data_IF_458670680218
#
_entry.id   IF_458670680218
#
_cell.length_a   1.000
_cell.length_b   1.000
_cell.length_c   1.000
_cell.angle_alpha   90.00
_cell.angle_beta   90.00
_cell.angle_gamma   90.00
#
_symmetry.space_group_name_H-M   'P 1'
#
loop_
_entity.id
_entity.type
_entity.pdbx_description
1 polymer ?
#
# COMPACT_ATOMS: atom_id res chain seq x y z
N UNK A 1 0.68 20.42 -14.69
CA UNK A 1 0.38 18.74 -15.58
C UNK A 1 0.39 17.64 -14.47
N UNK A 2 -0.51 17.11 -14.42
CA UNK A 2 -1.06 15.59 -14.51
C UNK A 2 -0.77 14.62 -15.56
N UNK A 3 -0.24 13.58 -15.32
CA UNK A 3 -0.05 12.48 -16.29
C UNK A 3 -1.37 11.38 -15.61
N UNK A 4 -1.73 11.40 -16.58
CA UNK A 4 -3.17 10.00 -16.69
C UNK A 4 -2.91 9.05 -17.50
N UNK A 5 -2.69 8.04 -16.79
CA UNK A 5 -1.97 6.55 -17.28
C UNK A 5 -3.31 5.56 -17.40
N UNK A 6 -4.45 5.83 -18.34
CA UNK A 6 -5.50 4.84 -19.13
C UNK A 6 -5.35 3.80 -20.18
N UNK A 7 -4.61 2.69 -19.27
CA UNK A 7 -4.65 1.73 -20.54
C UNK A 7 -5.79 1.70 -21.45
N UNK A 8 -5.50 1.87 -22.67
CA UNK A 8 -6.82 1.75 -23.40
C UNK A 8 -6.83 0.54 -24.36
N UNK A 9 -8.44 -0.51 -24.74
CA UNK A 9 -8.16 -1.68 -25.17
C UNK A 9 -9.40 -1.89 -25.85
N UNK A 10 -8.88 -1.89 -27.24
CA UNK A 10 -10.24 -2.13 -28.39
C UNK A 10 -11.10 -3.50 -28.16
N UNK A 11 -10.89 -4.34 -27.18
CA UNK A 11 -11.87 -5.26 -27.11
C UNK A 11 -12.87 -4.93 -26.00
N UNK A 12 -13.17 -3.83 -25.63
CA UNK A 12 -13.57 -3.56 -23.99
C UNK A 12 -14.75 -2.14 -24.90
N UNK A 13 -16.02 -2.26 -25.67
CA UNK A 13 -16.88 -1.37 -25.69
C UNK A 13 -17.83 -0.38 -24.88
N UNK A 14 -16.70 -0.27 -23.63
CA UNK A 14 -17.29 0.14 -22.26
C UNK A 14 -16.34 1.72 -22.12
N UNK A 15 -16.67 2.31 -23.20
CA UNK A 15 -15.65 3.58 -22.64
C UNK A 15 -16.51 5.36 -21.83
N UNK A 16 -17.38 5.03 -21.55
CA UNK A 16 -18.20 5.89 -21.20
C UNK A 16 -18.59 6.72 -19.33
N UNK A 17 -18.31 4.92 -18.94
CA UNK A 17 -18.41 5.65 -17.30
C UNK A 17 -17.15 6.72 -17.04
N UNK A 18 -15.90 6.00 -16.77
CA UNK A 18 -14.61 6.54 -16.51
C UNK A 18 -14.65 7.80 -16.65
N UNK A 19 -14.54 7.62 -18.55
CA UNK A 19 -14.29 8.85 -19.70
C UNK A 19 -15.13 10.12 -18.93
N UNK A 20 -16.43 10.14 -18.34
CA UNK A 20 -17.57 10.99 -17.98
C UNK A 20 -16.70 11.69 -16.86
N UNK A 21 -16.63 10.61 -15.77
CA UNK A 21 -16.08 10.57 -14.56
C UNK A 21 -14.52 11.57 -14.80
N UNK A 22 -13.47 11.20 -14.85
CA UNK A 22 -12.46 11.55 -15.72
C UNK A 22 -12.52 13.19 -16.35
N UNK A 23 -13.53 13.10 -17.16
CA UNK A 23 -13.86 14.61 -17.63
C UNK A 23 -14.19 15.69 -16.91
N UNK A 24 -15.15 14.99 -15.73
CA UNK A 24 -15.01 15.92 -15.03
C UNK A 24 -14.46 16.28 -14.23
N UNK A 25 -13.81 15.35 -13.65
CA UNK A 25 -12.84 15.43 -12.35
C UNK A 25 -11.30 15.99 -12.70
N UNK A 26 -11.00 16.35 -13.93
CA UNK A 26 -9.99 17.13 -14.75
C UNK A 26 -9.76 18.41 -15.37
N UNK A 27 -11.73 18.83 -14.97
CA UNK A 27 -11.91 19.83 -15.96
C UNK A 27 -10.74 21.20 -15.12
N UNK A 28 -10.09 21.71 -16.18
CA UNK A 28 -9.45 22.78 -15.21
C UNK A 28 -8.16 21.97 -14.64
N UNK A 29 -7.56 21.29 -15.01
CA UNK A 29 -6.23 20.60 -14.64
C UNK A 29 -5.61 20.00 -15.99
N UNK A 30 -4.28 20.69 -16.31
CA UNK A 30 -3.54 20.35 -17.17
C UNK A 30 -3.27 19.16 -17.30
N UNK A 31 -3.79 18.33 -18.16
CA UNK A 31 -3.32 16.76 -18.15
C UNK A 31 -2.62 16.06 -19.28
N UNK A 32 -2.28 15.00 -19.09
CA UNK A 32 -1.25 14.42 -20.27
C UNK A 32 -1.87 12.89 -20.21
N UNK A 33 -2.36 12.38 -21.24
CA UNK A 33 -2.88 11.46 -21.80
C UNK A 33 -1.75 10.15 -22.21
N UNK A 34 -1.59 9.01 -20.92
CA UNK A 34 -0.38 8.09 -22.04
C UNK A 34 -1.76 6.55 -21.73
N UNK A 35 -2.12 6.10 -23.40
CA UNK A 35 -3.09 5.30 -22.90
C UNK A 35 -2.49 3.71 -23.52
N UNK A 36 -1.04 3.99 -24.15
CA UNK A 36 -0.65 2.31 -24.08
C UNK A 36 0.70 2.12 -23.60
N UNK A 37 1.36 1.18 -23.52
CA UNK A 37 2.78 1.18 -22.80
C UNK A 37 4.15 1.74 -23.87
N UNK A 38 3.49 1.50 -25.12
CA UNK A 38 4.59 2.67 -26.02
C UNK A 38 4.63 4.16 -26.19
N UNK A 39 3.69 4.41 -25.45
CA UNK A 39 3.30 6.08 -25.53
C UNK A 39 4.30 6.53 -24.07
N UNK A 40 4.11 5.54 -23.05
CA UNK A 40 4.88 5.21 -21.56
C UNK A 40 6.32 4.98 -21.61
N UNK A 41 6.36 3.87 -22.38
CA UNK A 41 7.99 4.17 -23.18
C UNK A 41 8.77 5.12 -23.81
N UNK A 42 8.08 5.82 -24.37
CA UNK A 42 8.60 7.16 -25.09
C UNK A 42 8.58 8.16 -24.50
N UNK A 43 8.09 8.25 -23.06
CA UNK A 43 7.97 9.57 -21.96
C UNK A 43 8.33 9.51 -21.02
N UNK A 44 9.86 10.35 -20.86
CA UNK A 44 10.36 10.57 -19.05
C UNK A 44 9.28 11.22 -18.04
N UNK A 45 8.77 9.71 -17.11
CA UNK A 45 7.68 10.10 -16.30
C UNK A 45 8.61 10.32 -14.88
N UNK A 46 9.87 10.43 -14.88
CA UNK A 46 10.49 10.14 -13.74
C UNK A 46 9.74 11.70 -12.75
N UNK A 47 9.67 11.71 -11.80
CA UNK A 47 9.18 13.14 -10.89
C UNK A 47 7.66 13.63 -10.65
N UNK A 48 7.02 12.95 -11.91
CA UNK A 48 5.52 13.10 -11.92
C UNK A 48 4.98 12.97 -11.33
N UNK A 49 3.42 13.61 -11.40
CA UNK A 49 2.53 12.98 -10.43
C UNK A 49 1.95 12.07 -11.39
N UNK A 50 1.04 11.57 -10.94
CA UNK A 50 0.58 10.31 -11.85
C UNK A 50 -0.60 9.56 -11.64
N UNK A 51 -2.11 9.61 -12.25
CA UNK A 51 -3.24 9.05 -12.08
C UNK A 51 -3.35 8.40 -12.72
N UNK A 52 -3.05 6.98 -12.05
CA UNK A 52 -3.49 5.51 -12.67
C UNK A 52 -5.23 5.45 -13.06
N UNK A 53 -5.60 5.55 -14.09
CA UNK A 53 -7.03 4.87 -14.58
C UNK A 53 -7.36 4.02 -15.22
N UNK A 54 -7.74 2.86 -14.86
CA UNK A 54 -7.82 1.33 -15.75
C UNK A 54 -9.13 1.11 -15.71
N UNK A 55 -9.99 0.75 -16.70
CA UNK A 55 -10.75 0.40 -17.06
C UNK A 55 -10.70 -1.29 -17.32
N UNK A 56 -11.55 -2.09 -17.04
CA UNK A 56 -11.74 -3.54 -17.03
C UNK A 56 -12.98 -4.08 -17.65
N UNK A 57 -12.80 -5.09 -18.03
CA UNK A 57 -14.06 -5.95 -19.20
C UNK A 57 -15.08 -6.58 -17.89
N UNK A 58 -16.14 -6.92 -18.18
CA UNK A 58 -16.85 -7.95 -17.24
C UNK A 58 -15.81 -9.41 -16.46
N UNK A 59 -14.83 -9.73 -17.97
CA UNK A 59 -14.40 -10.43 -16.92
C UNK A 59 -13.02 -10.10 -16.31
N UNK A 60 -13.18 -8.73 -15.32
CA UNK A 60 -12.08 -8.39 -15.10
C UNK A 60 -10.65 -7.99 -16.15
N UNK A 61 -10.58 -7.73 -17.21
CA UNK A 61 -9.15 -7.84 -17.86
C UNK A 61 -8.66 -6.63 -18.21
N UNK A 62 -7.61 -6.01 -18.61
CA UNK A 62 -7.40 -5.30 -19.15
C UNK A 62 -6.21 -5.97 -20.41
N UNK A 63 -5.76 -5.96 -21.46
CA UNK A 63 -4.46 -6.31 -21.96
C UNK A 63 -3.34 -5.57 -22.07
N UNK A 64 -4.09 -4.19 -22.26
CA UNK A 64 -2.66 -2.82 -22.69
C UNK A 64 -1.99 -2.77 -21.12
N UNK A 65 -2.82 -2.89 -19.86
CA UNK A 65 -2.17 -2.75 -18.57
C UNK A 65 -1.27 -4.22 -18.39
N UNK A 66 -1.48 -5.04 -19.15
CA UNK A 66 -0.20 -6.14 -18.99
C UNK A 66 0.95 -5.55 -19.45
N UNK A 67 0.71 -5.31 -20.47
CA UNK A 67 2.16 -4.74 -21.25
C UNK A 67 2.14 -3.50 -20.44
N UNK A 68 2.05 -2.65 -19.73
CA UNK A 68 2.30 -1.08 -18.79
C UNK A 68 2.72 -2.22 -17.53
N UNK A 69 2.49 -2.97 -16.87
CA UNK A 69 3.08 -4.23 -15.87
C UNK A 69 4.05 -4.48 -16.37
N UNK A 70 4.63 -5.03 -17.54
CA UNK A 70 5.50 -5.67 -18.04
C UNK A 70 6.95 -4.67 -18.07
N UNK A 71 6.34 -3.21 -18.89
CA UNK A 71 7.34 -2.37 -18.74
C UNK A 71 7.80 -1.37 -17.05
N UNK A 72 7.24 -1.51 -16.40
CA UNK A 72 7.24 -1.38 -14.74
C UNK A 72 8.44 -2.27 -14.32
N UNK A 73 8.13 -3.80 -14.69
CA UNK A 73 8.80 -4.55 -13.88
C UNK A 73 10.31 -4.81 -14.62
N UNK A 74 10.26 -4.33 -15.76
CA UNK A 74 11.47 -4.41 -16.35
C UNK A 74 12.29 -3.35 -16.13
N UNK A 75 11.69 -2.14 -16.40
CA UNK A 75 12.62 -0.64 -15.88
C UNK A 75 12.98 -0.22 -14.87
N UNK A 76 13.20 -0.93 -13.62
CA UNK A 76 13.17 -0.32 -11.86
C UNK A 76 13.08 0.69 -11.84
N UNK A 77 13.32 1.64 -12.71
CA UNK A 77 13.83 3.12 -12.26
C UNK A 77 12.81 4.21 -12.77
N UNK A 78 11.88 3.71 -13.68
CA UNK A 78 11.45 4.26 -15.05
C UNK A 78 10.17 6.01 -13.94
N UNK A 79 9.98 5.13 -12.61
CA UNK A 79 8.53 6.00 -12.17
C UNK A 79 9.52 6.40 -10.81
N UNK A 80 11.42 6.87 -10.98
CA UNK A 80 11.80 7.06 -9.72
C UNK A 80 10.98 8.80 -9.44
N UNK A 81 11.07 8.88 -8.18
CA UNK A 81 10.34 10.29 -7.75
C UNK A 81 9.00 10.38 -8.28
N UNK A 82 8.38 9.60 -8.86
CA UNK A 82 6.84 9.90 -8.81
C UNK A 82 6.34 9.65 -8.18
N UNK A 83 4.65 10.53 -7.88
CA UNK A 83 4.09 9.92 -6.89
C UNK A 83 2.39 9.52 -7.55
N UNK A 84 1.74 8.58 -6.98
CA UNK A 84 1.15 8.09 -7.42
C UNK A 84 -0.66 8.00 -6.86
N UNK A 85 -1.61 8.00 -7.48
CA UNK A 85 -3.18 7.55 -7.43
C UNK A 85 -3.88 6.58 -8.49
N UNK A 86 -4.36 5.72 -7.70
CA UNK A 86 -5.65 5.06 -8.68
C UNK A 86 -6.87 4.42 -8.77
N UNK A 87 -7.40 4.72 -9.88
CA UNK A 87 -8.81 4.89 -10.29
C UNK A 87 -8.86 3.40 -10.96
N UNK A 88 -9.87 2.34 -10.44
CA UNK A 88 -9.80 0.93 -11.39
C UNK A 88 -11.94 1.02 -11.22
N UNK A 89 -11.96 1.24 -12.47
CA UNK A 89 -13.27 0.83 -12.97
C UNK A 89 -13.76 -0.03 -13.65
N UNK A 90 -14.42 -1.26 -12.75
CA UNK A 90 -14.67 -2.90 -13.22
C UNK A 90 -15.95 -2.62 -13.98
N UNK A 91 -16.31 -3.21 -14.84
CA UNK A 91 -17.68 -3.56 -15.37
C UNK A 91 -18.02 -4.67 -14.78
N UNK A 92 -17.45 -5.89 -14.10
CA UNK A 92 -17.92 -6.66 -12.97
C UNK A 92 -18.05 -6.45 -11.12
N UNK A 93 -18.25 -7.38 -10.27
CA UNK A 93 -18.09 -7.43 -9.32
C UNK A 93 -16.60 -7.28 -9.07
N UNK A 94 -15.82 -8.90 -9.52
CA UNK A 94 -14.82 -9.16 -9.25
C UNK A 94 -13.12 -8.09 -9.66
N UNK A 95 -12.07 -8.76 -9.35
CA UNK A 95 -10.44 -8.01 -9.40
C UNK A 95 -10.36 -6.96 -9.99
N UNK A 96 -11.35 -6.04 -9.37
CA UNK A 96 -10.60 -4.49 -8.88
C UNK A 96 -9.78 -4.05 -8.42
N UNK A 97 -10.19 -5.20 -6.93
CA UNK A 97 -9.09 -4.69 -5.73
C UNK A 97 -7.71 -5.58 -6.14
N UNK A 98 -7.42 -6.72 -7.13
CA UNK A 98 -6.47 -7.52 -6.98
C UNK A 98 -5.72 -6.74 -8.20
N UNK A 99 -6.28 -6.55 -8.88
CA UNK A 99 -5.23 -5.83 -10.23
C UNK A 99 -4.85 -4.52 -9.69
N UNK A 100 -5.43 -3.49 -8.37
CA UNK A 100 -5.09 -2.23 -7.85
C UNK A 100 -3.60 -2.91 -7.37
N UNK A 101 -3.92 -3.91 -6.74
CA UNK A 101 -2.53 -4.14 -5.53
C UNK A 101 -1.89 -4.81 -6.88
N UNK A 102 -1.38 -5.37 -7.91
CA UNK A 102 -0.66 -5.66 -8.74
C UNK A 102 0.17 -4.36 -9.45
N UNK A 103 -0.92 -3.55 -9.49
CA UNK A 103 -0.50 -1.93 -10.33
C UNK A 103 0.30 -1.41 -9.54
N UNK A 104 0.04 -1.10 -8.35
CA UNK A 104 0.50 -0.60 -7.20
C UNK A 104 1.56 -1.05 -6.78
N UNK A 105 1.83 -2.31 -6.60
CA UNK A 105 3.42 -2.83 -6.17
C UNK A 105 4.38 -2.59 -7.31
N UNK A 106 3.91 -3.24 -8.89
CA UNK A 106 5.29 -2.91 -9.88
C UNK A 106 5.38 -1.65 -9.90
N UNK A 107 4.36 -0.78 -10.12
CA UNK A 107 4.76 0.69 -10.14
C UNK A 107 5.52 1.78 -9.05
N UNK A 108 5.55 0.65 -8.10
CA UNK A 108 6.18 0.86 -6.63
C UNK A 108 7.65 0.49 -6.52
N UNK A 109 7.85 -0.27 -7.24
CA UNK A 109 8.78 -1.50 -7.48
C UNK A 109 10.21 -0.33 -8.78
N UNK A 110 8.97 0.01 -9.46
CA UNK A 110 9.28 0.85 -10.80
C UNK A 110 9.93 2.47 -9.93
N UNK A 111 9.49 2.70 -8.85
CA UNK A 111 10.06 3.96 -7.93
C UNK A 111 8.97 5.02 -7.66
N UNK A 112 7.92 4.75 -8.40
CA UNK A 112 6.43 5.41 -7.71
C UNK A 112 6.17 5.26 -6.14
N UNK A 113 6.04 6.26 -5.13
CA UNK A 113 5.33 6.09 -4.04
C UNK A 113 3.87 6.43 -4.22
N UNK A 114 2.99 6.11 -3.08
CA UNK A 114 1.92 6.35 -3.47
C UNK A 114 1.06 6.91 -2.60
N UNK A 115 0.39 7.87 -1.90
CA UNK A 115 -0.67 8.58 -1.15
C UNK A 115 -1.18 7.89 -0.42
N UNK A 116 -1.55 8.14 1.21
CA UNK A 116 -2.48 6.98 2.03
C UNK A 116 -3.97 7.05 1.05
N UNK A 117 -4.66 6.03 1.18
CA UNK A 117 -5.52 5.70 0.49
C UNK A 117 -5.76 6.12 -1.09
N UNK A 118 -4.92 5.38 -1.56
CA UNK A 118 -4.52 5.98 -3.00
C UNK A 118 -5.46 5.68 -3.88
N UNK A 119 -6.47 4.66 -3.53
CA UNK A 119 -7.37 3.80 -4.66
C UNK A 119 -8.72 4.20 -4.80
N UNK A 120 -9.33 4.74 -5.36
CA UNK A 120 -11.02 4.95 -5.63
C UNK A 120 -11.35 3.83 -6.57
N UNK A 121 -12.17 2.77 -6.44
CA UNK A 121 -12.28 1.37 -7.11
C UNK A 121 -13.61 1.41 -6.87
N UNK A 122 -14.50 1.19 -8.38
CA UNK A 122 -15.83 1.24 -8.75
C UNK A 122 -15.64 -0.94 -9.61
N UNK A 123 -16.82 -1.21 -8.92
CA UNK A 123 -17.18 -2.36 -9.48
C UNK A 123 -18.28 -1.95 -10.46
N UNK A 124 -19.04 -3.02 -10.67
CA UNK A 124 -19.77 -2.88 -12.39
C UNK A 124 -21.47 -2.36 -11.51
N UNK A 125 -21.47 -2.49 -10.67
CA UNK A 125 -22.86 -2.18 -9.72
C UNK A 125 -22.45 -0.96 -8.69
N UNK A 126 -21.97 -0.91 -8.89
CA UNK A 126 -21.19 0.55 -7.83
C UNK A 126 -21.62 0.30 -6.24
N UNK A 127 -21.78 -0.92 -5.94
CA UNK A 127 -22.41 -1.32 -4.43
C UNK A 127 -21.45 -0.86 -3.49
N UNK A 128 -20.33 -0.83 -3.52
CA UNK A 128 -19.23 -0.95 -2.75
C UNK A 128 -18.98 0.96 -2.43
N UNK A 129 -19.72 1.64 -2.82
CA UNK A 129 -20.19 2.91 -2.71
C UNK A 129 -21.19 3.41 -1.90
N UNK A 130 -22.20 2.21 -1.58
CA UNK A 130 -23.25 2.49 -1.05
C UNK A 130 -23.34 3.35 0.80
N UNK A 131 -22.29 2.77 1.49
CA UNK A 131 -22.01 3.50 2.65
C UNK A 131 -21.60 4.61 2.00
N UNK A 132 -20.59 5.00 1.96
CA UNK A 132 -20.26 6.17 1.51
C UNK A 132 -21.17 7.52 1.10
N UNK A 133 -21.94 7.15 0.02
CA UNK A 133 -22.95 7.25 -0.77
C UNK A 133 -23.94 8.55 0.14
N UNK A 134 -24.82 7.34 1.65
CA UNK A 134 -25.38 7.65 2.59
C UNK A 134 -24.43 8.98 3.14
N UNK A 135 -23.38 8.62 3.76
CA UNK A 135 -22.35 9.85 4.43
C UNK A 135 -21.93 10.88 3.73
N UNK A 136 -22.22 10.90 2.44
CA UNK A 136 -22.43 11.90 1.21
C UNK A 136 -23.43 12.77 0.55
N UNK A 137 -24.74 12.13 1.13
CA UNK A 137 -25.87 12.56 0.90
C UNK A 137 -26.01 12.48 -0.30
N UNK A 138 -25.64 11.62 -1.44
CA UNK A 138 -26.14 11.65 -3.04
C UNK A 138 -26.26 10.33 -3.33
N UNK A 139 -26.01 10.08 -4.72
CA UNK A 139 -26.11 8.77 -5.16
C UNK A 139 -25.03 7.76 -5.12
N UNK A 140 -25.01 6.94 -6.13
CA UNK A 140 -23.81 5.62 -6.49
C UNK A 140 -22.64 6.02 -7.34
N UNK A 141 -23.11 7.10 -8.23
CA UNK A 141 -22.76 7.73 -9.45
C UNK A 141 -21.51 9.02 -8.94
N UNK A 142 -22.49 9.68 -8.30
CA UNK A 142 -22.01 11.40 -8.14
C UNK A 142 -21.05 10.76 -6.90
N UNK A 143 -20.97 9.72 -6.13
CA UNK A 143 -20.12 9.30 -4.77
C UNK A 143 -18.91 8.94 -5.54
N UNK A 144 -19.05 7.64 -6.83
CA UNK A 144 -18.07 7.73 -7.61
C UNK A 144 -17.51 8.96 -8.04
N UNK A 145 -17.68 10.14 -8.51
CA UNK A 145 -17.55 11.30 -9.24
C UNK A 145 -16.81 12.09 -7.81
N UNK A 146 -17.13 12.25 -6.47
CA UNK A 146 -16.75 13.30 -5.15
C UNK A 146 -15.83 12.23 -4.70
N UNK A 147 -15.88 11.24 -4.89
CA UNK A 147 -14.41 10.24 -4.58
C UNK A 147 -12.83 10.52 -5.24
N UNK A 148 -13.37 10.46 -6.63
CA UNK A 148 -12.50 10.73 -7.59
C UNK A 148 -11.43 12.18 -7.55
N UNK A 149 -12.74 13.11 -7.68
CA UNK A 149 -12.35 14.79 -7.56
C UNK A 149 -11.44 14.58 -6.20
N UNK A 150 -12.04 14.58 -5.15
CA UNK A 150 -10.68 14.13 -3.35
C UNK A 150 -9.50 13.89 -4.30
N UNK A 151 -9.82 12.56 -4.53
CA UNK A 151 -8.31 11.59 -4.71
C UNK A 151 -7.12 12.49 -5.68
N UNK A 152 -8.12 13.15 -6.50
CA UNK A 152 -7.12 13.92 -7.77
C UNK A 152 -6.43 14.62 -6.80
N UNK A 153 -7.38 16.29 -6.16
CA UNK A 153 -7.10 17.12 -5.51
C UNK A 153 -5.94 16.82 -4.40
N UNK A 154 -6.49 15.31 -3.74
CA UNK A 154 -5.48 15.01 -2.86
C UNK A 154 -3.44 14.22 -3.51
N UNK A 155 -3.94 14.28 -4.67
CA UNK A 155 -2.74 13.72 -5.14
C UNK A 155 -1.98 14.96 -5.85
N UNK A 156 -2.78 15.88 -6.15
CA UNK A 156 -1.60 17.32 -6.62
C UNK A 156 -1.38 18.15 -5.29
N UNK A 157 -2.26 17.77 -4.40
CA UNK A 157 -1.54 18.69 -2.93
C UNK A 157 -0.68 17.56 -2.23
N UNK A 158 -0.41 16.49 -2.69
CA UNK A 158 0.50 15.54 -2.02
C UNK A 158 1.97 15.92 -1.86
N UNK A 159 2.99 16.06 -0.82
CA UNK A 159 3.88 16.18 -0.89
C UNK A 159 4.62 15.45 0.02
N UNK A 160 5.48 14.76 0.06
CA UNK A 160 6.25 13.75 0.66
C UNK A 160 7.00 14.54 1.84
N UNK A 161 7.12 14.00 2.94
CA UNK A 161 6.80 14.23 4.40
C UNK A 161 8.50 13.82 4.72
N UNK A 162 9.54 14.88 4.78
CA UNK A 162 11.02 14.66 5.18
C UNK A 162 11.29 14.58 6.49
N UNK A 163 11.50 13.72 6.87
CA UNK A 163 11.81 13.06 8.68
C UNK A 163 12.99 13.35 8.52
N UNK A 164 13.72 14.29 9.53
CA UNK A 164 15.13 13.32 9.77
C UNK A 164 15.50 12.73 11.02
N UNK A 165 14.85 12.34 11.06
CA UNK A 165 15.21 11.71 12.62
C UNK A 165 13.61 10.81 12.94
N UNK A 166 13.41 9.85 11.91
CA UNK A 166 11.61 8.78 11.79
C UNK A 166 12.14 8.51 13.28
N UNK A 167 10.92 8.07 14.34
CA UNK A 167 10.71 7.17 14.71
C UNK A 167 10.28 5.76 14.18
N UNK A 168 10.90 5.17 14.00
CA UNK A 168 10.38 3.50 13.44
C UNK A 168 9.96 2.96 14.73
N UNK A 169 8.48 2.37 14.02
CA UNK A 169 7.94 1.36 14.67
C UNK A 169 8.04 -0.31 13.88
N UNK A 170 8.92 -1.10 14.36
CA UNK A 170 9.33 -2.28 13.53
C UNK A 170 8.30 -3.46 14.15
N UNK A 171 7.41 -4.04 13.64
CA UNK A 171 6.79 -4.96 14.12
C UNK A 171 6.57 -6.61 13.34
N UNK A 172 6.82 -7.85 14.38
CA UNK A 172 7.24 -8.59 14.10
C UNK A 172 6.39 -9.89 14.38
N UNK A 173 6.06 -11.07 14.03
CA UNK A 173 5.84 -12.45 14.63
C UNK A 173 6.46 -13.70 14.89
N UNK A 174 7.75 -13.20 14.35
CA UNK A 174 9.11 -14.60 14.32
C UNK A 174 9.76 -14.56 15.10
N UNK A 175 10.24 -16.03 15.38
CA UNK A 175 11.10 -16.35 16.43
C UNK A 175 12.80 -16.01 15.69
N UNK A 176 13.53 -15.23 17.18
CA UNK A 176 14.82 -14.65 16.94
C UNK A 176 15.78 -16.15 16.64
N UNK A 177 15.81 -16.63 17.35
CA UNK A 177 16.71 -18.22 16.96
C UNK A 177 17.08 -18.66 15.29
N UNK A 178 15.36 -18.19 14.66
CA UNK A 178 15.93 -19.11 13.37
C UNK A 178 15.17 -18.38 12.57
N UNK A 179 14.58 -17.06 12.53
CA UNK A 179 13.92 -16.31 11.05
C UNK A 179 14.92 -15.37 10.60
N UNK A 180 15.19 -15.69 9.18
CA UNK A 180 15.74 -15.05 8.00
C UNK A 180 15.03 -13.37 7.98
N UNK A 181 13.71 -12.95 8.45
CA UNK A 181 13.18 -12.03 8.12
C UNK A 181 13.84 -11.49 9.52
N UNK A 182 13.92 -11.60 10.53
CA UNK A 182 14.43 -11.12 11.72
C UNK A 182 15.87 -10.70 11.35
N UNK A 183 17.09 -11.85 10.80
CA UNK A 183 18.13 -11.47 10.59
C UNK A 183 18.28 -10.89 10.06
N UNK A 184 17.53 -10.45 8.39
CA UNK A 184 17.44 -9.15 7.71
C UNK A 184 17.19 -7.83 8.40
N UNK A 185 15.89 -7.57 9.23
CA UNK A 185 15.91 -6.77 9.67
C UNK A 185 17.10 -6.34 10.50
N UNK A 186 17.48 -7.13 11.74
CA UNK A 186 18.91 -6.77 12.46
C UNK A 186 19.86 -6.46 11.37
N UNK A 187 20.47 -6.96 10.63
CA UNK A 187 20.92 -5.93 9.31
C UNK A 187 20.45 -5.12 9.24
N UNK A 188 19.49 -4.40 8.56
CA UNK A 188 19.14 -2.84 8.45
C UNK A 188 18.86 -2.29 9.70
N UNK A 189 18.87 -3.06 10.91
CA UNK A 189 18.74 -1.89 12.07
C UNK A 189 19.96 -1.51 12.53
N UNK A 190 20.68 -2.69 12.19
CA UNK A 190 22.44 -1.43 12.43
C UNK A 190 22.98 -0.69 11.70
N UNK A 191 22.67 -0.75 10.31
CA UNK A 191 22.77 0.22 9.49
C UNK A 191 22.02 1.68 9.67
N UNK A 192 20.68 1.61 10.11
CA UNK A 192 20.45 2.57 10.47
C UNK A 192 21.12 3.76 11.35
N UNK A 193 20.78 5.32 11.08
CA UNK A 193 21.71 6.02 12.00
C UNK A 193 21.01 6.19 13.46
N UNK A 194 21.89 6.57 14.58
CA UNK A 194 21.77 5.97 15.68
C UNK A 194 20.68 7.23 16.29
N UNK A 195 20.59 8.39 15.47
CA UNK A 195 19.34 8.91 15.71
C UNK A 195 17.52 8.96 15.37
N UNK A 196 17.86 7.76 14.73
CA UNK A 196 16.95 7.17 14.66
C UNK A 196 16.05 6.14 15.90
N UNK A 197 14.91 6.48 16.56
CA UNK A 197 14.53 6.08 17.21
C UNK A 197 13.68 4.86 17.08
N UNK A 198 14.29 3.29 17.31
CA UNK A 198 13.66 2.30 16.75
C UNK A 198 12.65 1.15 18.31
N UNK A 199 11.33 1.49 18.09
CA UNK A 199 10.66 0.65 18.50
C UNK A 199 10.72 -0.59 18.29
N UNK A 200 11.02 -1.72 18.95
CA UNK A 200 11.05 -3.26 17.76
C UNK A 200 9.76 -3.98 18.99
N UNK A 201 8.74 -4.76 18.40
CA UNK A 201 7.68 -4.93 19.26
C UNK A 201 6.92 -6.63 18.69
N UNK A 202 7.55 -7.47 19.47
CA UNK A 202 7.47 -8.82 18.56
C UNK A 202 5.72 -9.23 19.48
N UNK A 203 4.88 -9.61 18.43
CA UNK A 203 3.90 -9.88 18.26
C UNK A 203 3.78 -11.52 18.98
N UNK A 204 4.63 -12.25 19.19
CA UNK A 204 4.87 -14.08 19.34
C UNK A 204 4.46 -13.77 20.65
N UNK A 205 4.81 -13.04 21.73
CA UNK A 205 5.19 -13.01 22.69
C UNK A 205 3.63 -13.19 23.74
N UNK A 206 2.62 -12.20 23.03
CA UNK A 206 1.63 -12.14 23.37
C UNK A 206 0.62 -12.80 23.17
N UNK A 207 -0.45 -13.19 23.81
CA UNK A 207 -1.77 -14.28 23.21
C UNK A 207 -2.43 -13.29 22.22
N UNK A 208 -1.83 -13.11 21.27
CA UNK A 208 -2.65 -12.54 20.06
C UNK A 208 -4.23 -13.20 19.96
N UNK A 209 -5.05 -12.80 20.17
CA UNK A 209 -6.50 -13.17 19.57
C UNK A 209 -7.01 -11.92 18.53
N UNK A 210 -7.08 -12.64 17.38
CA UNK A 210 -8.80 -11.87 16.14
C UNK A 210 -8.83 -11.39 16.47
N UNK A 211 -9.44 -10.24 15.82
CA UNK A 211 -10.49 -9.95 15.83
C UNK A 211 -11.90 -10.05 15.52
N UNK A 212 -12.99 -9.94 16.11
CA UNK A 212 -14.46 -11.20 16.13
C UNK A 212 -15.01 -10.70 15.36
N UNK A 213 -14.86 -8.86 14.78
CA UNK A 213 -15.41 -7.76 14.33
C UNK A 213 -16.88 -7.33 15.02
N UNK A 214 -15.96 -6.83 16.29
CA UNK A 214 -17.47 -6.09 17.07
C UNK A 214 -18.62 -4.64 16.28
N UNK A 215 -19.51 -4.69 16.65
CA UNK A 215 -20.26 -4.08 16.29
C UNK A 215 -19.50 -2.45 15.67
N UNK A 216 -19.59 -1.41 15.06
CA UNK A 216 -18.97 0.07 14.78
C UNK A 216 -19.34 0.38 15.99
N UNK A 217 -19.96 0.75 16.85
CA UNK A 217 -20.05 1.89 18.41
C UNK A 217 -19.44 1.23 18.95
N UNK A 218 -19.37 -0.39 19.27
CA UNK A 218 -18.47 -1.09 20.64
C UNK A 218 -16.55 -0.54 19.82
N UNK A 219 -16.46 -0.73 19.00
CA UNK A 219 -15.16 -0.46 18.08
C UNK A 219 -14.74 0.39 17.95
N UNK A 220 -15.93 1.75 18.03
CA UNK A 220 -15.21 3.02 18.35
C UNK A 220 -15.19 3.51 20.05
N UNK A 221 -16.33 3.27 20.82
CA UNK A 221 -15.87 3.53 22.49
C UNK A 221 -14.85 2.61 22.71
N UNK A 222 -13.91 1.98 22.49
CA UNK A 222 -12.80 1.12 22.75
C UNK A 222 -11.89 2.35 21.92
N UNK A 223 -11.91 2.06 20.89
CA UNK A 223 -10.88 2.87 20.11
C UNK A 223 -10.33 4.74 20.74
N UNK A 224 -11.78 4.85 21.11
CA UNK A 224 -11.80 6.53 21.31
C UNK A 224 -10.63 6.68 22.51
N UNK A 225 -10.73 5.67 23.85
CA UNK A 225 -9.99 5.15 25.05
C UNK A 225 -8.37 4.91 24.72
N UNK A 226 -7.98 4.61 23.29
CA UNK A 226 -7.03 4.60 23.23
C UNK A 226 -6.65 2.52 23.26
N UNK A 227 -8.09 2.22 23.15
CA UNK A 227 -8.17 0.76 23.74
C UNK A 227 -8.89 -0.04 22.40
N UNK A 228 -8.87 -1.83 22.84
CA UNK A 228 -9.47 -2.72 21.65
C UNK A 228 -10.13 -3.26 23.45
N UNK A 229 -11.67 -4.35 22.83
CA UNK A 229 -12.16 -4.96 23.60
C UNK A 229 -11.37 -6.36 23.41
N UNK A 230 -10.08 -6.86 23.31
CA UNK A 230 -9.46 -8.29 23.71
C UNK A 230 -7.80 -7.40 24.24
N UNK A 231 -7.92 -6.24 24.23
CA UNK A 231 -6.69 -5.22 25.11
C UNK A 231 -4.94 -6.04 24.91
N UNK A 232 -4.23 -6.41 25.77
CA UNK A 232 -3.19 -7.21 25.89
C UNK A 232 -2.53 -6.51 24.96
N UNK A 233 -1.17 -6.98 24.36
CA UNK A 233 -0.22 -6.45 23.52
C UNK A 233 -0.56 -5.18 22.42
N UNK A 234 -1.82 -5.31 21.45
CA UNK A 234 -1.78 -4.41 21.26
C UNK A 234 -2.18 -3.29 21.41
N UNK A 235 -3.22 -2.97 22.54
CA UNK A 235 -3.32 -1.86 23.63
C UNK A 235 -2.32 -1.28 24.62
N UNK A 236 -1.41 -2.12 25.49
CA UNK A 236 -0.55 -2.07 25.81
C UNK A 236 0.76 -1.58 24.86
N UNK A 237 0.96 -1.95 24.16
CA UNK A 237 2.44 -1.95 22.93
C UNK A 237 1.99 -1.05 21.85
N UNK A 238 1.63 -1.97 20.84
CA UNK A 238 1.33 -1.85 19.88
C UNK A 238 0.46 -0.10 19.52
N UNK A 239 -0.23 0.26 20.33
CA UNK A 239 -1.56 1.03 19.74
C UNK A 239 -0.73 2.44 19.79
N UNK A 240 0.01 3.11 21.60
CA UNK A 240 0.97 3.81 21.69
C UNK A 240 1.63 4.16 20.52
N UNK A 241 2.47 2.82 20.43
CA UNK A 241 3.97 2.86 19.69
C UNK A 241 3.75 3.24 18.25
N UNK A 242 2.38 2.65 17.49
CA UNK A 242 2.02 3.47 16.16
C UNK A 242 1.28 4.58 15.86
N UNK A 243 0.93 5.20 17.37
CA UNK A 243 0.13 6.92 17.57
C UNK A 243 1.36 7.86 17.26
N UNK A 244 2.64 6.85 18.01
CA UNK A 244 3.88 7.87 18.02
C UNK A 244 4.63 7.78 16.78
N UNK A 245 4.77 6.28 16.34
CA UNK A 245 5.81 6.41 14.98
C UNK A 245 5.36 7.40 13.73
N UNK A 246 6.18 7.76 13.18
CA UNK A 246 6.00 7.97 11.65
C UNK A 246 6.93 7.58 10.96
N UNK A 247 7.23 5.94 11.10
CA UNK A 247 7.66 5.11 9.76
C UNK A 247 6.96 3.49 10.70
N UNK A 248 6.54 2.73 10.34
CA UNK A 248 5.72 1.57 10.55
C UNK A 248 6.96 0.73 9.20
N UNK A 249 7.29 -0.78 9.52
CA UNK A 249 8.29 -1.47 9.16
C UNK A 249 7.41 -2.57 9.70
N UNK A 250 7.30 -3.45 8.53
CA UNK A 250 6.17 -4.63 8.92
C UNK A 250 7.41 -5.33 8.69
N UNK A 251 7.99 -6.74 9.50
CA UNK A 251 8.75 -7.78 9.68
C UNK A 251 8.22 -9.40 8.98
N UNK A 252 7.89 -9.68 8.18
CA UNK A 252 6.92 -10.75 7.11
C UNK A 252 7.23 -11.82 6.84
N UNK A 253 7.51 -12.81 7.30
CA UNK A 253 8.11 -13.81 6.76
C UNK A 253 6.41 -14.88 5.51
N UNK A 254 6.66 -15.49 4.81
CA UNK A 254 6.19 -15.75 3.66
C UNK A 254 5.34 -17.34 4.50
N UNK A 255 3.94 -17.43 4.77
CA UNK A 255 3.37 -18.29 5.06
C UNK A 255 2.37 -19.09 4.65
N UNK A 256 2.46 -19.60 3.33
CA UNK A 256 1.57 -19.86 2.56
C UNK A 256 0.59 -18.64 1.91
N UNK A 257 1.72 -17.78 1.05
CA UNK A 257 1.59 -16.68 0.35
C UNK A 257 0.52 -16.11 1.34
N UNK A 258 0.94 -15.97 2.39
CA UNK A 258 0.11 -15.22 3.22
C UNK A 258 0.74 -14.45 4.43
N UNK A 259 0.61 -13.18 5.08
CA UNK A 259 1.38 -12.92 6.07
C UNK A 259 0.69 -13.53 7.51
N UNK A 260 1.53 -14.18 8.51
CA UNK A 260 1.48 -14.68 9.50
C UNK A 260 -0.26 -13.98 10.17
N UNK A 261 -0.46 -15.53 10.87
CA UNK A 261 -1.97 -15.44 11.66
C UNK A 261 -1.63 -13.89 12.99
N UNK A 262 -0.59 -14.39 13.31
CA UNK A 262 -0.45 -12.50 14.31
C UNK A 262 -0.51 -11.20 13.68
N UNK A 263 0.27 -11.23 12.43
CA UNK A 263 0.15 -10.09 11.82
C UNK A 263 -1.11 -10.04 11.03
N UNK A 264 -1.81 -10.85 10.70
CA UNK A 264 -3.26 -10.75 10.28
C UNK A 264 -4.00 -9.87 11.37
N UNK A 265 -4.11 -10.53 12.78
CA UNK A 265 -4.29 -9.83 14.36
C UNK A 265 -4.14 -8.55 14.33
N UNK A 266 -2.90 -8.57 14.06
CA UNK A 266 -2.31 -6.68 14.44
C UNK A 266 -2.83 -6.28 13.35
N UNK A 267 -2.81 -6.51 11.93
CA UNK A 267 -3.93 -5.96 10.75
C UNK A 267 -5.23 -5.17 11.47
N UNK A 268 -6.02 -6.34 11.18
CA UNK A 268 -7.38 -6.51 11.61
C UNK A 268 -7.94 -5.58 13.14
N UNK A 269 -6.89 -5.85 14.11
CA UNK A 269 -7.21 -5.08 15.20
C UNK A 269 -6.91 -3.39 14.93
N UNK A 270 -5.60 -2.98 14.54
CA UNK A 270 -5.82 -1.83 14.11
C UNK A 270 -6.88 -0.96 13.68
N UNK A 271 -8.26 -1.29 13.36
CA UNK A 271 -9.09 -0.63 12.94
C UNK A 271 -9.53 0.42 14.30
N UNK A 272 -9.32 0.33 15.26
CA UNK A 272 -9.96 0.52 16.53
C UNK A 272 -9.13 2.07 16.88
N UNK A 273 -7.70 2.16 16.34
CA UNK A 273 -7.09 3.38 17.17
C UNK A 273 -7.19 3.78 14.98
N UNK A 274 -6.97 3.33 14.39
CA UNK A 274 -7.04 4.11 13.15
C UNK A 274 -8.10 4.82 13.12
N UNK A 275 -9.69 4.69 13.32
CA UNK A 275 -10.35 5.15 13.63
C UNK A 275 -10.43 6.62 14.10
N UNK A 276 -9.61 6.49 14.99
CA UNK A 276 -9.80 7.91 16.27
C UNK A 276 -8.05 8.60 15.59
N UNK A 277 -7.42 8.31 15.46
CA UNK A 277 -6.16 8.51 14.75
C UNK A 277 -5.67 8.82 13.47
N UNK A 278 -5.27 10.27 12.73
CA UNK A 278 -4.86 9.99 11.37
C UNK A 278 -3.64 9.54 11.18
N UNK A 279 -3.35 8.27 10.21
CA UNK A 279 -2.29 7.68 9.71
C UNK A 279 -1.79 8.36 8.57
N UNK A 280 -2.23 9.35 7.95
CA UNK A 280 -2.26 9.64 6.47
C UNK A 280 -0.81 10.37 6.22
N UNK A 281 -0.23 10.45 7.59
CA UNK A 281 1.26 11.30 7.66
C UNK A 281 2.51 10.22 7.97
N UNK A 282 1.54 9.12 7.93
CA UNK A 282 3.08 8.04 8.68
C UNK A 282 2.87 7.05 7.26
N UNK A 283 4.48 6.42 7.23
CA UNK A 283 5.22 5.29 5.81
C UNK A 283 4.88 3.84 6.74
N UNK A 284 4.62 3.17 5.46
CA UNK A 284 4.83 2.05 5.64
C UNK A 284 6.00 0.85 5.09
N UNK A 285 6.54 0.72 5.30
CA UNK A 285 7.81 -0.64 4.83
C UNK A 285 7.72 -1.60 5.28
N UNK A 286 7.75 -2.92 4.45
CA UNK A 286 7.96 -4.26 4.56
C UNK A 286 9.22 -4.94 4.36
N UNK A 287 9.47 -5.76 5.05
CA UNK A 287 10.99 -6.94 4.83
C UNK A 287 10.19 -8.26 4.53
N UNK A 288 9.60 -8.61 3.63
CA UNK A 288 9.37 -10.21 3.15
C UNK A 288 10.43 -10.77 2.81
N UNK A 289 10.66 -12.26 3.75
CA UNK A 289 11.00 -13.12 3.18
C UNK A 289 10.72 -14.44 2.87
N UNK A 290 10.28 -15.38 2.17
CA UNK A 290 9.86 -16.01 1.33
C UNK A 290 11.12 -17.38 1.57
N UNK A 291 10.61 -18.97 1.88
CA UNK A 291 11.26 -20.10 1.55
C UNK A 291 11.54 -20.54 0.07
N UNK A 292 10.86 -19.87 -0.42
CA UNK A 292 10.63 -20.35 -1.87
C UNK A 292 10.22 -19.63 -2.41
N UNK A 293 9.31 -18.92 -2.85
CA UNK A 293 7.94 -17.91 -3.70
C UNK A 293 7.37 -17.13 -3.24
N UNK A 294 6.47 -16.39 -4.01
CA UNK A 294 5.06 -15.88 -3.21
C UNK A 294 5.06 -14.38 -2.54
N UNK A 295 6.51 -13.60 -2.39
CA UNK A 295 7.34 -12.52 -1.39
C UNK A 295 6.29 -11.31 -1.97
N UNK A 296 6.26 -11.24 -3.37
CA UNK A 296 4.92 -10.57 -3.78
C UNK A 296 3.71 -9.90 -3.67
N UNK A 297 3.50 -11.40 -3.71
CA UNK A 297 1.92 -11.34 -2.85
C UNK A 297 1.44 -11.18 -1.55
N UNK A 298 2.68 -11.85 -0.58
CA UNK A 298 2.85 -11.20 0.39
C UNK A 298 2.68 -9.61 0.76
N UNK A 299 3.59 -8.83 -0.17
CA UNK A 299 3.78 -7.52 -0.12
C UNK A 299 2.79 -6.85 -0.84
N UNK A 300 2.00 -7.51 -1.96
CA UNK A 300 0.76 -6.51 -2.06
C UNK A 300 -0.48 -6.88 -1.00
N UNK A 301 -0.82 -8.27 -0.33
CA UNK A 301 -1.25 -8.01 1.09
C UNK A 301 -1.08 -6.79 2.07
N UNK A 302 0.09 -6.72 2.36
CA UNK A 302 0.55 -5.04 2.92
C UNK A 302 -0.29 -4.21 2.39
N UNK A 303 0.10 -3.47 0.97
CA UNK A 303 -0.04 -2.54 0.41
C UNK A 303 -1.71 -2.57 0.75
N UNK A 304 -2.33 -3.68 0.30
CA UNK A 304 -3.74 -3.72 0.80
C UNK A 304 -4.46 -3.60 2.29
N UNK A 305 -3.62 -3.89 3.29
CA UNK A 305 -3.86 -3.41 4.18
C UNK A 305 -3.50 -2.18 4.66
N UNK A 306 -2.34 -1.88 4.35
CA UNK A 306 -2.12 -0.63 5.34
C UNK A 306 -2.06 0.69 4.50
N UNK A 307 -1.76 0.29 3.37
CA UNK A 307 -1.99 1.52 2.65
C UNK A 307 -3.23 1.62 1.79
N UNK A 308 -4.32 1.16 1.46
CA UNK A 308 -5.11 0.84 0.78
C UNK A 308 -6.47 1.33 1.86
N UNK A 309 -6.57 0.71 2.79
CA UNK A 309 -7.06 0.58 4.13
C UNK A 309 -6.98 1.43 5.40
N UNK A 310 -5.83 1.37 5.57
CA UNK A 310 -5.12 2.35 6.74
C UNK A 310 -4.43 3.60 6.55
N UNK A 311 -4.44 4.16 5.15
CA UNK A 311 -4.09 5.33 5.27
C UNK A 311 -2.54 5.78 4.61
N UNK A 312 -1.69 4.71 5.37
CA UNK A 312 0.18 5.13 5.48
C UNK A 312 -0.20 5.48 4.31
N UNK A 313 0.92 6.01 3.91
CA UNK A 313 1.92 6.67 2.76
C UNK A 313 2.58 5.14 2.01
N UNK A 314 2.95 4.96 1.33
CA UNK A 314 3.63 4.04 0.57
C UNK A 314 4.68 4.55 -0.15
N UNK A 315 5.90 4.79 0.28
CA UNK A 315 7.02 5.26 -0.04
C UNK A 315 7.66 4.43 -1.14
N UNK A 316 8.16 4.89 -2.24
CA UNK A 316 8.83 4.09 -3.29
C UNK A 316 9.46 3.09 -2.94
N UNK A 317 9.48 2.09 -3.72
CA UNK A 317 10.32 0.71 -2.92
C UNK A 317 9.99 0.73 -1.72
N UNK A 318 9.14 0.18 -1.35
CA UNK A 318 8.67 -0.01 0.00
C UNK A 318 8.69 -1.25 0.85
N UNK A 319 8.54 -2.27 0.03
CA UNK A 319 9.31 -3.49 0.31
C UNK A 319 10.85 -3.84 -0.42
N UNK A 320 11.47 -4.65 0.78
CA UNK A 320 12.52 -5.47 0.22
C UNK A 320 11.57 -7.49 0.42
N UNK A 321 12.13 -7.82 -0.81
CA UNK A 321 11.21 -9.19 -0.94
C UNK A 321 12.67 -9.68 -1.47
N UNK A 322 13.07 -11.06 -0.48
CA UNK A 322 14.09 -12.25 -0.40
C UNK A 322 13.20 -13.41 -0.38
N UNK A 323 14.37 -14.19 -0.99
CA UNK A 323 14.34 -15.80 -0.75
C UNK A 323 15.43 -16.23 0.15
N UNK A 324 14.80 -16.88 1.40
CA UNK A 324 15.92 -17.84 2.09
C UNK A 324 15.14 -18.17 2.75
N UNK A 325 14.94 -19.89 2.78
CA UNK A 325 14.27 -21.21 3.77
C UNK A 325 15.09 -21.36 4.52
N UNK A 326 16.60 -21.89 4.28
CA UNK A 326 17.42 -22.70 5.84
C UNK A 326 17.74 -21.13 6.83
N UNK A 327 17.18 -21.76 8.34
CA UNK A 327 17.67 -20.65 9.10
C UNK A 327 19.34 -20.04 8.86
N UNK A 328 19.20 -18.60 8.94
CA UNK A 328 20.40 -18.02 8.55
C UNK A 328 20.61 -17.77 6.96
N UNK A 329 19.90 -18.53 6.04
CA UNK A 329 20.60 -18.44 4.69
C UNK A 329 20.64 -16.42 3.84
N UNK A 330 19.08 -16.27 4.43
CA UNK A 330 19.49 -14.82 4.16
C UNK A 330 20.48 -13.90 4.02
N UNK A 331 21.95 -14.63 5.18
CA UNK A 331 22.71 -14.04 5.14
C UNK A 331 23.80 -14.34 3.90
N UNK A 332 23.45 -15.23 2.82
CA UNK A 332 24.39 -15.39 2.10
C UNK A 332 23.87 -14.95 0.49
N UNK A 333 22.69 -14.49 0.83
CA UNK A 333 21.87 -13.45 -0.27
C UNK A 333 22.91 -12.78 -0.80
N UNK A 334 23.11 -12.63 -2.32
CA UNK A 334 24.09 -11.83 -2.95
C UNK A 334 23.74 -10.28 -2.58
N UNK A 335 24.66 -9.51 -2.36
CA UNK A 335 24.90 -8.22 -2.04
C UNK A 335 24.03 -7.81 -0.58
N UNK A 336 23.46 -8.95 0.49
CA UNK A 336 22.82 -8.54 1.11
C UNK A 336 22.89 -7.15 1.62
N UNK A 337 24.14 -7.26 2.14
CA UNK A 337 24.24 -5.91 3.13
C UNK A 337 24.28 -4.93 2.73
N UNK A 338 24.85 -4.62 1.15
CA UNK A 338 24.00 -3.66 -0.09
C UNK A 338 23.05 -2.85 0.69
N UNK A 339 21.90 -4.09 0.02
CA UNK A 339 20.33 -4.17 -0.23
C UNK A 339 20.12 -3.70 1.01
N UNK A 340 20.38 -4.07 2.46
CA UNK A 340 20.21 -3.84 3.57
C UNK A 340 20.71 -2.46 4.19
N UNK A 341 21.33 -1.85 3.65
CA UNK A 341 22.04 -0.59 3.79
C UNK A 341 21.19 0.41 3.04
N UNK A 342 21.03 0.09 1.69
CA UNK A 342 19.90 0.99 0.67
C UNK A 342 18.03 0.66 1.23
N UNK A 343 18.02 -0.28 2.20
CA UNK A 343 16.67 0.25 2.36
C UNK A 343 16.85 0.77 3.84
N UNK A 344 17.90 0.45 4.65
CA UNK A 344 18.07 1.85 5.89
C UNK A 344 18.06 2.92 5.21
N UNK A 345 18.49 3.41 4.38
CA UNK A 345 18.53 5.10 4.05
C UNK A 345 16.78 5.21 3.40
N UNK A 346 16.47 4.28 2.55
CA UNK A 346 15.18 4.48 2.32
C UNK A 346 14.32 5.30 3.82
N UNK A 347 14.21 4.18 4.98
CA UNK A 347 13.39 4.37 6.21
C UNK A 347 13.64 6.00 6.53
N UNK A 348 14.90 6.61 6.47
CA UNK A 348 15.45 8.12 6.65
C UNK A 348 14.63 8.68 5.67
N UNK A 349 14.63 8.63 4.67
CA UNK A 349 13.73 9.44 3.37
C UNK A 349 12.38 9.78 3.41
#
# INVERSE_FOLDING_TARGET
>A
MLTVIKPFCNEFHRENRMDQILSNALAGIETEYLLTAKEIEACDLRGRKILFAVCLSEAGINLEYYRILEYFRRESGCLTGCCGAVIVDGSGELFTKSLARRLVFSANAAGCAFIGRPLVEATGSLYNFKTMSKVLETDLQDTYQRLTERLIKRLLDFEMLKIRHPKVLAVHASSRKTSNSLLLWEKIKNQLDTSIEVTEISLRNGQMLDCRGCKYEECMHFGERGGCFYGGIMVEQVYPAIIECDCLVMICPNYNDAVSANITAFINRLTAVFRTHDFSKKKIFALVVSGYSGGDIVAEQIISAMNFNKNFILPAKFAMVETANDPGSILEVEGIDEKAGAFARKIRA
#
